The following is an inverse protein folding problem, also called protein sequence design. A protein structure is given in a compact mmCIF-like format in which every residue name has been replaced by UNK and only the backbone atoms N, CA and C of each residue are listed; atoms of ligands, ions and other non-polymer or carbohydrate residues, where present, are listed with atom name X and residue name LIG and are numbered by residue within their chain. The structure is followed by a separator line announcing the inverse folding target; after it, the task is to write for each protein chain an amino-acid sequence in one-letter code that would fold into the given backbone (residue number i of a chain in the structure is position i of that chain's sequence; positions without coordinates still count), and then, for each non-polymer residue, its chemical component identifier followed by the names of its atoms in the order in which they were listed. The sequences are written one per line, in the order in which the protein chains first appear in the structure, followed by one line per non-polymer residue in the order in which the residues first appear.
data_IF_765819881914
#
_entry.id   IF_765819881914
#
_cell.length_a   1.000
_cell.length_b   1.000
_cell.length_c   1.000
_cell.angle_alpha   90.00
_cell.angle_beta   90.00
_cell.angle_gamma   90.00
#
_symmetry.space_group_name_H-M   'P 1'
#
loop_
_entity.id
_entity.type
_entity.pdbx_description
1 polymer ?
#
# COMPACT_ATOMS: atom_id res chain seq x y z
N UNK A 1 9.37 -6.21 -13.66
CA UNK A 1 8.21 -6.50 -12.49
C UNK A 1 8.90 -5.56 -11.22
N UNK A 2 7.45 -5.51 -10.79
CA UNK A 2 8.03 -4.43 -8.98
C UNK A 2 8.94 -5.08 -8.25
N UNK A 3 10.07 -4.75 -7.76
CA UNK A 3 11.37 -4.63 -7.02
C UNK A 3 10.32 -5.65 -5.48
N UNK A 4 10.34 -6.52 -5.16
CA UNK A 4 9.97 -7.33 -4.13
C UNK A 4 10.88 -7.09 -3.03
N UNK A 5 12.16 -6.70 -2.94
CA UNK A 5 13.13 -6.79 -1.90
C UNK A 5 13.99 -5.42 -2.31
N UNK A 6 15.12 -5.14 -1.27
CA UNK A 6 15.72 -4.12 -1.21
C UNK A 6 15.27 -2.36 -0.60
N UNK A 7 14.01 -2.40 0.44
CA UNK A 7 13.70 -1.06 0.34
C UNK A 7 14.09 -0.71 1.30
N UNK A 8 15.23 0.48 1.37
CA UNK A 8 15.64 1.65 2.16
C UNK A 8 15.00 1.73 3.47
N UNK A 9 13.47 2.41 2.84
CA UNK A 9 13.01 3.08 3.65
C UNK A 9 10.98 2.24 4.10
N UNK A 10 10.37 2.85 4.68
CA UNK A 10 9.06 2.42 4.99
C UNK A 10 8.54 2.32 3.58
N UNK A 11 7.43 1.48 3.46
CA UNK A 11 6.62 1.51 2.15
C UNK A 11 5.22 1.51 2.85
N UNK A 12 4.01 2.13 2.10
CA UNK A 12 2.69 2.06 1.95
C UNK A 12 2.07 1.86 0.75
N UNK A 13 1.37 0.16 0.84
CA UNK A 13 0.61 0.20 -0.25
C UNK A 13 -0.97 0.32 -0.03
N UNK A 14 -2.20 0.85 -0.18
CA UNK A 14 -3.55 1.06 -0.44
C UNK A 14 -3.93 0.59 -1.31
N UNK A 15 -5.07 -0.61 -1.10
CA UNK A 15 -5.52 -1.40 -2.51
C UNK A 15 -6.92 -1.34 -2.04
N UNK A 16 -8.17 -0.76 -3.13
CA UNK A 16 -9.54 -0.78 -3.14
C UNK A 16 -9.66 -1.93 -3.02
N UNK A 17 -11.05 -2.60 -2.47
CA UNK A 17 -11.66 -4.23 -2.55
C UNK A 17 -12.82 -4.34 -3.80
N UNK A 18 -12.99 -3.13 -4.17
CA UNK A 18 -14.10 -3.10 -5.07
C UNK A 18 -13.35 -2.19 -6.72
N UNK A 19 -11.87 -2.06 -6.25
CA UNK A 19 -11.11 -1.76 -7.54
C UNK A 19 -11.43 -2.86 -9.11
N UNK A 20 -12.03 -2.31 -9.96
CA UNK A 20 -12.01 -3.05 -11.01
C UNK A 20 -11.08 -2.39 -12.01
N UNK A 21 -10.36 -1.25 -12.14
CA UNK A 21 -9.17 -0.64 -12.77
C UNK A 21 -7.96 -1.43 -12.47
N UNK A 22 -8.01 -1.88 -11.25
CA UNK A 22 -6.18 -2.48 -11.12
C UNK A 22 -6.85 -3.66 -9.76
N UNK A 23 -7.15 -4.66 -10.33
CA UNK A 23 -8.03 -5.72 -9.59
C UNK A 23 -6.98 -6.40 -8.17
N UNK A 24 -7.59 -6.33 -7.05
CA UNK A 24 -7.13 -6.90 -5.67
C UNK A 24 -5.89 -8.00 -5.57
N UNK A 25 -6.39 -9.42 -6.32
CA UNK A 25 -5.26 -9.71 -6.51
C UNK A 25 -4.01 -9.94 -6.54
N UNK A 26 -3.82 -8.43 -7.62
CA UNK A 26 -2.44 -8.39 -8.34
C UNK A 26 -1.81 -7.65 -7.15
N UNK A 27 -2.63 -6.63 -6.62
CA UNK A 27 -1.26 -6.27 -5.40
C UNK A 27 -1.22 -7.18 -4.23
N UNK A 28 -2.11 -7.47 -3.97
CA UNK A 28 -2.39 -9.07 -2.73
C UNK A 28 -1.15 -9.69 -3.11
N UNK A 29 -0.75 -10.25 -4.49
CA UNK A 29 0.32 -10.74 -4.61
C UNK A 29 1.75 -10.30 -4.56
N UNK A 30 1.84 -9.29 -4.93
CA UNK A 30 3.15 -7.61 -4.19
C UNK A 30 3.06 -7.94 -2.82
N UNK A 31 1.92 -7.58 -2.12
CA UNK A 31 2.07 -7.26 -0.39
C UNK A 31 2.80 -8.92 -0.34
N UNK A 32 2.37 -9.77 -0.45
CA UNK A 32 2.79 -11.57 -0.49
C UNK A 32 4.38 -11.55 -0.33
N UNK A 33 4.55 -11.31 -1.73
CA UNK A 33 6.20 -10.81 -1.63
C UNK A 33 6.88 -10.10 -0.89
N UNK A 34 5.87 -8.86 -0.64
CA UNK A 34 6.98 -8.04 0.18
C UNK A 34 7.17 -8.24 1.73
N UNK A 35 6.13 -9.01 1.96
CA UNK A 35 5.51 -9.25 3.27
C UNK A 35 6.75 -10.67 3.44
N UNK A 36 6.81 -11.93 2.48
CA UNK A 36 7.50 -12.94 2.72
C UNK A 36 9.23 -12.45 2.57
N UNK A 37 9.79 -11.12 2.17
CA UNK A 37 10.65 -10.76 1.68
C UNK A 37 11.22 -9.93 3.33
N UNK A 38 10.09 -9.86 4.33
CA UNK A 38 10.79 -9.21 5.51
C UNK A 38 10.67 -7.41 5.01
N UNK A 39 10.36 -7.03 3.83
CA UNK A 39 10.35 -5.42 3.61
C UNK A 39 9.51 -4.81 4.70
N UNK A 40 9.57 -3.42 4.67
CA UNK A 40 9.43 -2.43 5.70
C UNK A 40 7.65 -2.42 5.43
N UNK A 41 6.45 -3.39 5.12
CA UNK A 41 5.47 -2.66 4.42
C UNK A 41 4.37 -2.28 5.57
N UNK A 42 3.86 -1.76 5.26
CA UNK A 42 2.05 -1.22 6.16
C UNK A 42 1.76 -1.22 5.06
N UNK A 43 0.42 -2.28 4.79
CA UNK A 43 -0.31 -2.73 4.16
C UNK A 43 -1.94 -2.41 4.53
N UNK A 44 -2.94 -1.74 3.69
CA UNK A 44 -4.23 -1.57 4.17
C UNK A 44 -5.10 -1.91 3.01
N UNK A 45 -6.45 -1.89 3.06
CA UNK A 45 -7.25 -2.42 2.31
C UNK A 45 -8.66 -1.44 2.66
N UNK A 46 -9.06 -0.88 1.64
CA UNK A 46 -10.44 0.15 1.84
C UNK A 46 -11.67 -0.63 0.79
N UNK A 47 -12.68 -0.75 1.44
CA UNK A 47 -14.22 -1.06 1.03
C UNK A 47 -15.03 -0.40 -0.30
N UNK A 48 -13.86 0.54 -1.15
CA UNK A 48 -14.18 1.28 -2.09
C UNK A 48 -13.54 1.19 -3.42
N UNK A 49 -13.73 1.78 -3.88
CA UNK A 49 -13.29 1.29 -6.21
C UNK A 49 -12.42 2.47 -5.89
N UNK A 50 -11.33 2.46 -7.19
CA UNK A 50 -10.31 2.75 -7.57
C UNK A 50 -10.16 4.10 -6.83
N UNK A 51 -11.01 4.99 -7.50
CA UNK A 51 -11.18 6.74 -6.50
C UNK A 51 -11.09 6.93 -5.32
N UNK A 52 -12.09 5.95 -4.72
CA UNK A 52 -12.43 5.92 -3.40
C UNK A 52 -11.66 5.89 -2.66
N UNK A 53 -10.28 4.86 -2.93
CA UNK A 53 -8.85 4.13 -2.33
C UNK A 53 -8.38 5.38 -2.03
N UNK A 54 -8.14 6.33 -3.12
CA UNK A 54 -7.41 7.41 -3.49
C UNK A 54 -7.74 8.18 -2.36
N UNK A 55 -9.14 8.68 -2.25
CA UNK A 55 -9.60 9.48 -1.29
C UNK A 55 -9.49 9.13 0.17
N UNK A 56 -10.31 8.17 0.61
CA UNK A 56 -10.05 7.12 1.91
C UNK A 56 -9.08 6.74 2.31
N UNK A 57 -7.58 6.54 1.84
CA UNK A 57 -6.24 6.49 2.15
C UNK A 57 -5.86 7.27 2.84
N UNK A 58 -6.07 8.85 2.36
CA UNK A 58 -5.71 9.78 2.45
C UNK A 58 -5.54 10.15 4.30
N UNK A 59 -6.67 9.96 4.88
CA UNK A 59 -6.41 9.59 6.55
C UNK A 59 -5.38 8.99 7.27
N UNK A 60 -4.44 7.92 6.23
CA UNK A 60 -3.82 6.93 6.59
C UNK A 60 -2.18 7.36 6.20
N UNK A 61 -2.21 8.05 4.70
CA UNK A 61 -0.64 8.01 4.37
C UNK A 61 -0.46 9.36 4.51
N UNK A 62 -1.18 10.08 4.90
CA UNK A 62 -0.93 11.83 4.95
C UNK A 62 0.29 11.76 6.53
N UNK A 63 -0.56 11.16 7.41
CA UNK A 63 0.35 11.32 9.22
C UNK A 63 1.38 9.83 8.66
N UNK A 64 1.61 8.95 7.78
CA UNK A 64 2.66 8.12 7.28
C UNK A 64 3.66 8.65 6.83
N UNK A 65 3.58 9.43 6.24
CA UNK A 65 4.09 10.44 5.42
C UNK A 65 5.00 11.68 6.49
N UNK A 66 4.01 11.95 7.52
CA UNK A 66 4.75 12.95 7.81
C UNK A 66 5.31 12.46 9.11
N UNK A 67 4.88 11.56 9.49
CA UNK A 67 5.86 10.83 10.20
C UNK A 67 7.13 10.38 10.04
N UNK A 68 7.26 10.39 8.61
CA UNK A 68 8.82 9.95 7.92
C UNK A 68 9.71 11.59 7.94
N UNK A 69 9.27 12.20 7.79
CA UNK A 69 9.79 14.13 8.30
C UNK A 69 9.48 14.46 9.61
N UNK A 70 9.09 13.85 10.74
CA UNK A 70 8.67 14.10 11.72
C UNK A 70 10.18 14.80 12.91
N UNK A 71 11.52 14.21 12.75
CA UNK A 71 12.60 14.64 13.35
C UNK A 71 12.86 13.62 14.40
#
# INVERSE_FOLDING_TARGET
GVPTSGYDRPLFIGQGLTDIDVPAPSAFSLVAALTANGEPLTFKTYPTDHSGTLIESQADTIPFVRELFAG
#
